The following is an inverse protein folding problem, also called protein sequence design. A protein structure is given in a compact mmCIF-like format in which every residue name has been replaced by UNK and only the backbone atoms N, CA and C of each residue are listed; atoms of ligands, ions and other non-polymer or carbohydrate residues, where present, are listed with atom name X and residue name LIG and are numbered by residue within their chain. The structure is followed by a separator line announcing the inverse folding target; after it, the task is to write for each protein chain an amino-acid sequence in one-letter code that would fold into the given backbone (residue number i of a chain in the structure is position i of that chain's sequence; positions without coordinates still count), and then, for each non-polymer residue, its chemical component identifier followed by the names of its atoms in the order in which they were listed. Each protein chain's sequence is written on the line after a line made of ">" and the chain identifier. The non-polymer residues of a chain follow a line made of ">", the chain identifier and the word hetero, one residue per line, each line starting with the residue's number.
data_IF_384786035411
#
_entry.id   IF_384786035411
#
_cell.length_a   1.000
_cell.length_b   1.000
_cell.length_c   1.000
_cell.angle_alpha   90.00
_cell.angle_beta   90.00
_cell.angle_gamma   90.00
#
_symmetry.space_group_name_H-M   'P 1'
#
loop_
_entity.id
_entity.type
_entity.pdbx_description
1 polymer ?
#
# COMPACT_ATOMS: atom_id res chain seq x y z
N UNK A 1 36.35 -31.37 -15.05
CA UNK A 1 34.94 -30.93 -13.98
C UNK A 1 34.53 -29.59 -14.00
N UNK A 2 33.34 -29.64 -14.74
CA UNK A 2 33.30 -28.30 -15.18
C UNK A 2 31.35 -27.95 -13.63
N UNK A 3 32.34 -27.38 -13.18
CA UNK A 3 31.06 -27.22 -11.96
C UNK A 3 30.06 -25.98 -12.59
N UNK A 4 28.76 -26.66 -12.45
CA UNK A 4 27.36 -26.25 -12.54
C UNK A 4 27.64 -25.04 -11.08
N UNK A 5 28.12 -23.32 -11.70
CA UNK A 5 27.77 -22.47 -11.33
C UNK A 5 26.26 -21.89 -10.89
N UNK A 6 25.60 -22.82 -10.53
CA UNK A 6 23.71 -22.36 -9.72
C UNK A 6 23.83 -20.79 -9.65
N UNK A 7 23.23 -20.42 -10.56
CA UNK A 7 22.57 -18.54 -10.69
C UNK A 7 22.94 -18.40 -8.66
N UNK A 8 23.34 -17.19 -8.93
CA UNK A 8 23.38 -16.93 -7.45
C UNK A 8 21.36 -16.77 -7.42
N UNK A 9 21.45 -16.91 -5.83
CA UNK A 9 20.22 -17.02 -5.36
C UNK A 9 19.25 -15.29 -5.04
N UNK A 10 19.83 -14.83 -5.77
CA UNK A 10 20.08 -13.00 -5.69
C UNK A 10 19.49 -13.13 -7.35
N UNK A 11 19.62 -13.75 -8.32
CA UNK A 11 18.96 -13.35 -9.82
C UNK A 11 17.74 -12.52 -9.63
N UNK A 12 16.62 -12.92 -8.70
CA UNK A 12 15.39 -12.13 -8.55
C UNK A 12 15.39 -10.93 -8.09
N UNK A 13 16.62 -10.05 -7.86
CA UNK A 13 16.89 -8.70 -7.26
C UNK A 13 17.02 -8.14 -8.51
N UNK A 14 18.18 -8.44 -9.39
CA UNK A 14 18.19 -8.23 -10.59
C UNK A 14 19.14 -6.98 -10.42
N UNK A 15 18.90 -5.15 -10.66
CA UNK A 15 19.55 -4.36 -10.64
C UNK A 15 19.47 -3.75 -9.22
N UNK A 16 18.65 -3.78 -8.86
CA UNK A 16 18.33 -3.22 -7.17
C UNK A 16 18.92 -4.18 -6.66
N UNK A 17 20.15 -4.78 -6.71
CA UNK A 17 20.70 -5.52 -5.84
C UNK A 17 21.52 -5.04 -4.10
N UNK A 18 22.13 -3.98 -5.17
CA UNK A 18 22.42 -2.71 -4.18
C UNK A 18 21.72 -1.81 -3.01
N UNK A 19 20.69 -1.98 -3.61
CA UNK A 19 20.08 -1.19 -2.30
C UNK A 19 19.15 -2.30 -1.64
N UNK A 20 18.88 -3.75 -2.04
CA UNK A 20 18.65 -4.90 -1.30
C UNK A 20 19.96 -5.57 -0.70
N UNK A 21 20.87 -5.37 -0.65
CA UNK A 21 22.24 -5.78 -0.17
C UNK A 21 22.31 -4.83 1.19
N UNK A 22 22.26 -3.59 0.92
CA UNK A 22 22.08 -2.41 2.01
C UNK A 22 21.36 -2.75 2.85
N UNK A 23 20.42 -2.79 2.25
CA UNK A 23 19.11 -3.22 3.82
C UNK A 23 19.25 -4.53 4.71
N UNK A 24 19.45 -5.01 3.87
CA UNK A 24 20.21 -6.85 4.51
C UNK A 24 21.62 -6.85 5.29
N UNK A 25 22.32 -5.85 5.00
CA UNK A 25 23.36 -6.06 5.78
C UNK A 25 23.23 -5.02 7.15
N UNK A 26 22.46 -3.53 6.68
CA UNK A 26 21.62 -2.80 8.27
C UNK A 26 21.26 -3.79 8.59
N UNK A 27 19.95 -4.94 8.29
CA UNK A 27 19.60 -5.70 9.24
C UNK A 27 20.36 -6.83 9.94
N UNK A 28 20.87 -7.42 9.44
CA UNK A 28 22.26 -8.20 9.96
C UNK A 28 23.09 -8.19 10.91
N UNK A 29 23.68 -6.74 10.52
CA UNK A 29 24.09 -6.20 11.94
C UNK A 29 23.37 -5.65 12.88
N UNK A 30 22.24 -5.15 12.75
CA UNK A 30 21.36 -4.84 13.95
C UNK A 30 21.46 -3.28 13.94
N UNK A 31 21.49 -2.58 12.69
CA UNK A 31 22.00 -1.62 12.73
C UNK A 31 20.62 -0.11 12.92
N UNK A 32 20.13 0.10 14.11
CA UNK A 32 19.13 0.71 14.05
C UNK A 32 19.67 2.14 14.96
N UNK A 33 18.49 3.32 14.54
CA UNK A 33 18.95 4.67 14.67
C UNK A 33 20.31 5.23 14.58
N UNK A 34 21.31 4.52 13.46
CA UNK A 34 22.32 5.10 13.31
C UNK A 34 22.26 6.53 12.76
N UNK A 35 23.30 7.33 13.14
CA UNK A 35 23.79 8.13 11.76
C UNK A 35 23.76 8.04 10.44
N UNK A 36 23.73 8.63 9.65
CA UNK A 36 23.35 8.49 8.23
C UNK A 36 24.86 8.38 7.91
N UNK A 37 26.01 8.80 8.07
CA UNK A 37 27.35 8.62 7.34
C UNK A 37 28.06 7.37 8.02
N UNK A 38 27.14 6.60 9.23
CA UNK A 38 27.55 5.55 9.56
C UNK A 38 27.27 4.18 8.70
N UNK A 39 26.05 4.37 7.80
CA UNK A 39 25.94 3.88 7.14
C UNK A 39 26.74 3.16 5.97
N UNK A 40 26.87 1.95 5.55
CA UNK A 40 27.72 2.24 4.14
C UNK A 40 26.89 2.33 3.16
N UNK A 41 27.58 3.54 2.14
CA UNK A 41 27.26 3.81 1.03
C UNK A 41 26.75 2.57 -0.13
N UNK A 42 25.86 2.69 -1.07
CA UNK A 42 25.16 1.60 -2.06
C UNK A 42 26.65 0.91 -2.79
N UNK A 43 28.00 1.73 -3.37
CA UNK A 43 28.64 1.64 -4.07
C UNK A 43 29.58 0.41 -3.00
N UNK A 44 29.90 0.72 -2.46
CA UNK A 44 31.02 0.66 -1.02
C UNK A 44 30.54 -0.83 -0.67
N UNK A 45 29.26 -1.16 -0.88
CA UNK A 45 28.55 -2.65 0.09
C UNK A 45 28.97 -3.45 -1.13
N UNK A 46 29.07 -3.26 -2.68
CA UNK A 46 29.29 -4.55 -3.46
C UNK A 46 30.58 -4.54 -3.82
N UNK A 47 31.51 -4.23 -2.82
CA UNK A 47 33.10 -4.77 -3.24
C UNK A 47 33.41 -5.66 -1.66
N UNK A 48 32.16 -5.94 -0.67
CA UNK A 48 32.34 -6.89 0.74
C UNK A 48 31.64 -8.11 -0.19
N UNK A 49 31.95 -9.25 0.61
CA UNK A 49 31.45 -10.43 0.39
C UNK A 49 30.17 -10.73 1.37
N UNK A 50 29.08 -11.31 0.61
CA UNK A 50 27.66 -11.73 1.70
C UNK A 50 27.36 -12.42 1.95
N UNK A 51 27.54 -12.32 3.36
CA UNK A 51 27.85 -13.07 4.47
C UNK A 51 26.38 -14.38 4.42
N UNK A 52 25.97 -15.29 4.23
CA UNK A 52 24.79 -16.61 4.64
C UNK A 52 23.50 -15.78 5.55
N UNK A 53 23.73 -14.76 6.23
CA UNK A 53 22.61 -14.27 7.04
C UNK A 53 22.34 -12.81 6.09
N UNK A 54 23.15 -12.32 5.50
CA UNK A 54 22.44 -11.25 4.27
C UNK A 54 22.01 -11.99 3.08
N UNK A 55 22.26 -13.23 3.02
CA UNK A 55 21.67 -13.95 1.85
C UNK A 55 20.22 -14.14 1.94
N UNK A 56 19.87 -15.09 3.40
CA UNK A 56 18.69 -15.36 3.62
C UNK A 56 17.89 -14.25 4.39
N UNK A 57 18.66 -13.14 4.62
CA UNK A 57 17.57 -11.69 4.69
C UNK A 57 17.23 -10.94 3.23
N UNK A 58 18.11 -11.42 2.09
CA UNK A 58 18.31 -10.88 0.82
C UNK A 58 16.80 -11.90 0.08
N UNK A 59 16.91 -12.84 0.25
CA UNK A 59 15.67 -13.84 0.08
C UNK A 59 14.36 -13.34 0.06
N UNK A 60 14.35 -13.24 1.68
CA UNK A 60 13.18 -12.73 2.37
C UNK A 60 12.41 -11.60 2.02
N UNK A 61 13.47 -10.61 2.36
CA UNK A 61 13.26 -8.84 1.23
C UNK A 61 12.70 -8.95 0.13
N UNK A 62 13.21 -10.11 -1.26
CA UNK A 62 12.99 -10.34 -2.21
C UNK A 62 11.41 -10.50 -2.30
N UNK A 63 11.36 -11.73 -1.64
CA UNK A 63 9.89 -12.21 -1.57
C UNK A 63 8.87 -10.96 -1.04
N UNK A 64 8.99 -10.11 -0.39
CA UNK A 64 8.31 -8.94 0.07
C UNK A 64 8.10 -8.33 -1.37
N UNK A 65 9.37 -7.61 -1.71
CA UNK A 65 9.38 -6.80 -2.74
C UNK A 65 7.94 -7.36 -3.99
N UNK A 66 8.75 -8.27 -4.50
CA UNK A 66 8.10 -9.22 -5.23
C UNK A 66 6.72 -9.48 -5.11
N UNK A 67 5.80 -9.46 -3.77
CA UNK A 67 4.37 -9.53 -3.37
C UNK A 67 3.58 -7.86 -4.06
N UNK A 68 4.60 -7.26 -2.93
CA UNK A 68 4.11 -5.80 -3.26
C UNK A 68 4.34 -5.21 -4.80
N UNK A 69 5.57 -5.85 -5.58
CA UNK A 69 5.35 -5.51 -7.31
C UNK A 69 4.30 -5.68 -8.03
N UNK A 70 3.61 -6.77 -7.62
CA UNK A 70 2.61 -7.87 -8.17
C UNK A 70 0.95 -6.72 -7.81
N UNK A 71 0.73 -6.55 -6.52
CA UNK A 71 0.26 -5.66 -6.14
C UNK A 71 -0.05 -3.89 -6.91
N UNK A 72 1.47 -3.65 -6.82
CA UNK A 72 1.81 -2.22 -7.10
C UNK A 72 1.51 -2.35 -8.98
N UNK A 73 1.85 -3.21 -9.80
CA UNK A 73 1.35 -3.42 -10.83
C UNK A 73 -0.42 -3.71 -11.28
N UNK A 74 -0.58 -5.02 -10.68
CA UNK A 74 -1.85 -4.75 -10.93
C UNK A 74 -2.77 -3.73 -10.68
N UNK A 75 -2.47 -3.02 -9.62
CA UNK A 75 -3.55 -1.52 -9.29
C UNK A 75 -3.10 -0.54 -10.34
N UNK A 76 -1.55 -0.20 -10.54
CA UNK A 76 -1.60 0.45 -11.39
C UNK A 76 -1.12 0.65 -12.75
N UNK A 77 0.11 -0.58 -13.19
CA UNK A 77 -0.01 -0.53 -14.23
C UNK A 77 -0.83 -1.38 -15.14
N UNK A 78 -1.40 -2.69 -14.99
CA UNK A 78 -2.48 -3.20 -15.66
C UNK A 78 -3.13 -4.28 -14.80
N UNK A 79 -4.29 -3.96 -14.50
CA UNK A 79 -5.63 -4.31 -13.85
C UNK A 79 -6.17 -5.74 -14.19
N UNK A 80 -5.45 -6.35 -15.13
CA UNK A 80 -5.91 -7.40 -16.34
C UNK A 80 -4.98 -8.77 -15.23
N UNK A 81 -3.86 -8.23 -14.81
CA UNK A 81 -2.88 -9.63 -14.45
C UNK A 81 -2.28 -9.32 -12.93
N UNK A 82 -2.56 -10.23 -12.14
CA UNK A 82 -1.94 -10.42 -10.84
C UNK A 82 -1.12 -10.52 -10.68
N UNK A 83 0.02 -10.57 -11.43
CA UNK A 83 1.56 -11.14 -11.31
C UNK A 83 2.24 -9.84 -12.20
N UNK A 84 3.43 -9.29 -11.67
CA UNK A 84 3.98 -7.74 -12.25
C UNK A 84 3.97 -7.91 -13.86
N UNK A 85 3.30 -6.96 -14.57
CA UNK A 85 3.78 -6.25 -15.88
C UNK A 85 4.69 -5.08 -16.09
N UNK A 86 5.01 -4.78 -14.87
CA UNK A 86 5.92 -3.48 -15.09
C UNK A 86 7.39 -3.77 -16.15
N UNK A 87 7.97 -3.19 -17.04
CA UNK A 87 8.81 -3.53 -17.72
C UNK A 87 9.72 -3.37 -16.59
N UNK A 88 11.20 -4.11 -17.46
CA UNK A 88 12.65 -4.16 -16.62
C UNK A 88 12.83 -2.83 -15.93
N UNK A 89 12.99 -1.63 -16.56
CA UNK A 89 12.93 -0.14 -15.66
C UNK A 89 12.42 0.28 -15.24
N UNK A 90 11.07 -0.21 -15.33
CA UNK A 90 9.66 0.34 -14.33
C UNK A 90 10.11 -0.70 -12.82
N UNK A 91 10.04 -2.20 -13.09
CA UNK A 91 10.48 -2.39 -11.75
C UNK A 91 11.79 -2.39 -11.13
N UNK A 92 12.74 -1.89 -11.82
CA UNK A 92 14.50 -1.55 -11.33
C UNK A 92 13.51 -0.47 -10.36
N UNK A 93 12.94 0.63 -10.98
CA UNK A 93 12.84 2.13 -9.84
C UNK A 93 11.87 1.68 -9.24
N UNK A 94 10.86 0.87 -9.24
CA UNK A 94 10.02 0.41 -8.05
C UNK A 94 10.78 -0.55 -6.84
N UNK A 95 11.47 -1.63 -7.65
CA UNK A 95 12.28 -2.30 -6.31
C UNK A 95 12.93 -1.19 -5.43
N UNK A 96 14.29 -0.27 -6.13
CA UNK A 96 14.73 0.70 -5.88
C UNK A 96 14.37 1.39 -5.11
N UNK A 97 13.21 2.09 -5.58
CA UNK A 97 12.35 2.73 -4.36
C UNK A 97 12.20 2.37 -2.83
N UNK A 98 11.72 1.39 -3.34
CA UNK A 98 11.13 0.20 -1.95
C UNK A 98 12.19 0.18 -0.98
N UNK A 99 13.34 -0.70 -1.48
CA UNK A 99 14.79 -0.77 -0.83
C UNK A 99 14.82 0.52 0.27
N UNK A 100 15.19 1.71 -0.44
CA UNK A 100 15.70 2.78 -0.11
C UNK A 100 14.44 3.49 1.16
N UNK A 101 13.87 3.11 1.23
CA UNK A 101 12.42 3.53 1.72
C UNK A 101 12.02 2.64 2.89
N UNK A 102 12.32 1.49 2.99
CA UNK A 102 12.56 0.45 3.70
C UNK A 102 13.82 0.09 4.88
N UNK A 103 14.93 0.79 3.94
CA UNK A 103 15.84 1.33 5.07
C UNK A 103 15.77 1.98 6.13
N UNK A 104 15.26 3.08 5.27
CA UNK A 104 14.33 4.52 6.46
C UNK A 104 13.51 3.48 7.31
N UNK A 105 12.83 3.06 7.42
CA UNK A 105 11.87 2.77 7.85
C UNK A 105 12.24 1.46 9.23
N UNK A 106 13.33 0.97 8.62
CA UNK A 106 14.50 -0.31 9.28
C UNK A 106 15.18 0.81 10.72
N UNK A 107 15.64 1.88 10.24
CA UNK A 107 16.80 2.82 10.68
C UNK A 107 16.03 3.36 12.23
N UNK A 108 14.36 3.95 11.15
CA UNK A 108 14.20 5.05 12.18
C UNK A 108 12.79 4.61 12.53
N UNK A 109 12.11 3.57 11.74
CA UNK A 109 10.82 3.06 12.17
C UNK A 109 10.30 2.20 13.22
N UNK A 110 9.99 1.46 13.49
CA UNK A 110 9.40 0.00 14.32
C UNK A 110 10.47 -0.42 14.45
N UNK A 111 11.12 -0.95 15.55
CA UNK A 111 12.44 -1.89 15.61
C UNK A 111 11.43 -3.41 15.24
N UNK A 112 12.49 -4.28 14.84
CA UNK A 112 11.78 -5.36 14.42
C UNK A 112 10.83 -6.24 16.03
N UNK A 113 10.35 -7.53 16.07
CA UNK A 113 9.37 -7.97 16.97
C UNK A 113 10.96 -8.92 17.75
N UNK A 114 11.17 -8.79 19.06
CA UNK A 114 12.23 -8.98 19.85
C UNK A 114 13.26 -8.09 19.85
N UNK A 115 13.76 -6.96 19.98
CA UNK A 115 14.81 -6.11 19.94
C UNK A 115 14.29 -5.96 21.58
N UNK A 116 14.83 -5.69 22.55
CA UNK A 116 15.02 -5.37 23.62
C UNK A 116 13.93 -4.27 23.54
N UNK A 117 12.72 -4.34 24.85
CA UNK A 117 12.02 -3.19 24.70
C UNK A 117 12.45 -2.03 25.58
N UNK A 118 12.84 -0.88 24.81
CA UNK A 118 13.42 0.39 25.84
C UNK A 118 12.23 1.15 26.17
N UNK A 119 12.85 1.37 27.26
CA UNK A 119 11.67 1.49 27.82
C UNK A 119 10.14 3.33 26.96
N UNK A 120 9.16 3.15 27.50
CA UNK A 120 8.13 3.73 26.94
C UNK A 120 8.49 5.19 27.09
N UNK A 121 9.27 5.88 27.86
CA UNK A 121 9.67 6.87 28.13
C UNK A 121 10.35 7.77 26.77
N UNK A 122 10.97 6.98 25.94
CA UNK A 122 12.17 7.61 25.35
C UNK A 122 11.79 7.53 23.43
N UNK A 123 10.43 7.25 23.94
CA UNK A 123 10.26 6.86 22.17
C UNK A 123 9.70 8.73 21.10
N UNK A 124 9.29 9.36 22.01
CA UNK A 124 8.79 10.92 21.42
C UNK A 124 9.77 11.85 21.01
N UNK A 125 11.17 12.02 21.97
CA UNK A 125 12.21 12.78 21.43
C UNK A 125 12.85 12.51 20.57
N UNK A 126 12.94 10.68 20.43
CA UNK A 126 13.50 9.90 19.34
C UNK A 126 13.08 10.69 17.70
N UNK A 127 11.77 10.43 17.75
CA UNK A 127 11.16 10.56 16.71
C UNK A 127 11.82 12.30 16.14
N UNK A 128 11.68 13.55 16.97
CA UNK A 128 11.74 14.95 16.45
C UNK A 128 13.42 14.46 15.99
N UNK A 129 14.38 14.12 17.20
CA UNK A 129 15.86 13.28 16.81
C UNK A 129 15.82 13.16 14.99
N UNK A 130 14.93 12.33 14.49
CA UNK A 130 14.97 11.30 13.63
C UNK A 130 15.18 12.33 12.35
N UNK A 131 14.07 13.01 12.21
CA UNK A 131 13.53 13.70 10.59
C UNK A 131 14.80 14.27 10.51
N UNK A 132 16.06 15.14 11.06
CA UNK A 132 16.95 15.90 10.63
C UNK A 132 17.91 14.26 9.88
N UNK A 133 17.73 13.31 10.25
CA UNK A 133 18.57 11.88 9.86
C UNK A 133 18.22 11.41 8.90
N UNK A 134 16.36 11.47 8.84
CA UNK A 134 16.05 10.84 7.47
C UNK A 134 16.09 12.10 6.30
N UNK A 135 16.31 13.31 6.78
CA UNK A 135 16.63 13.83 6.19
C UNK A 135 18.11 14.24 5.16
N UNK A 136 18.99 14.35 6.19
CA UNK A 136 20.46 13.73 5.31
C UNK A 136 20.71 12.91 4.85
N UNK A 137 19.58 11.84 4.86
CA UNK A 137 19.86 10.19 4.45
C UNK A 137 19.17 10.83 3.00
N UNK A 138 17.85 11.26 2.88
CA UNK A 138 17.28 11.74 1.57
C UNK A 138 17.96 12.55 0.78
N UNK A 139 18.66 13.71 1.49
CA UNK A 139 19.00 14.73 0.57
C UNK A 139 20.38 13.79 -0.43
N UNK A 140 21.04 12.83 -0.13
CA UNK A 140 21.70 12.51 -1.19
C UNK A 140 21.29 11.78 -2.46
N UNK A 141 20.22 11.53 -2.79
CA UNK A 141 19.03 11.03 -3.92
C UNK A 141 18.48 12.63 -4.60
N UNK A 142 18.77 12.15 -6.17
CA UNK A 142 18.17 13.28 -6.75
C UNK A 142 16.55 13.15 -6.52
N UNK A 143 15.92 14.83 -7.02
CA UNK A 143 14.81 14.96 -6.84
C UNK A 143 13.63 13.65 -7.96
N UNK A 144 14.18 13.32 -8.76
CA UNK A 144 13.69 12.08 -9.55
C UNK A 144 13.13 10.95 -8.62
N UNK A 145 14.50 10.39 -8.15
CA UNK A 145 14.92 9.56 -6.80
C UNK A 145 13.67 9.97 -5.61
N UNK A 146 13.11 10.90 -5.48
CA UNK A 146 12.75 11.65 -4.16
C UNK A 146 11.07 11.10 -4.64
N UNK A 147 11.20 11.65 -5.77
CA UNK A 147 9.49 11.28 -6.29
C UNK A 147 9.35 10.02 -6.42
N UNK A 148 10.26 8.99 -6.76
CA UNK A 148 9.59 7.91 -6.80
C UNK A 148 10.01 6.89 -5.42
N UNK A 149 10.87 7.40 -4.43
CA UNK A 149 10.33 6.99 -3.08
C UNK A 149 9.06 7.64 -2.30
N UNK A 150 8.59 8.77 -2.87
CA UNK A 150 6.77 9.34 -2.51
C UNK A 150 5.89 8.30 -2.98
N UNK A 151 6.21 8.38 -4.27
CA UNK A 151 5.31 7.45 -5.14
C UNK A 151 5.02 6.10 -4.67
N UNK A 152 6.02 5.30 -3.93
CA UNK A 152 6.13 3.65 -3.39
C UNK A 152 5.24 4.64 -2.13
N UNK A 153 5.32 5.74 -1.16
CA UNK A 153 4.83 5.45 -0.03
C UNK A 153 3.26 5.89 0.24
N UNK A 154 3.09 6.79 -0.78
CA UNK A 154 1.50 6.62 -1.28
C UNK A 154 0.72 5.34 -1.75
N UNK A 155 1.24 4.41 -2.80
CA UNK A 155 0.83 3.55 -2.88
C UNK A 155 0.82 2.78 -1.73
N UNK A 156 2.08 2.56 -0.53
CA UNK A 156 1.80 1.18 0.31
C UNK A 156 0.81 1.80 1.35
N UNK A 157 0.75 3.43 1.27
CA UNK A 157 -0.64 3.95 2.38
C UNK A 157 -1.74 3.08 1.90
N UNK A 158 -2.07 3.35 0.22
CA UNK A 158 -3.18 2.85 -0.26
C UNK A 158 -3.62 1.12 0.11
N UNK A 159 -2.62 0.55 0.21
CA UNK A 159 -2.66 -0.96 0.92
C UNK A 159 -2.68 -1.13 1.92
N UNK A 160 -2.29 -0.23 3.18
CA UNK A 160 -2.00 -0.34 4.21
C UNK A 160 -4.18 0.47 4.74
N UNK A 161 -4.25 1.07 4.16
CA UNK A 161 -5.89 1.67 4.40
C UNK A 161 -6.39 0.51 3.86
N UNK A 162 -6.46 -0.54 3.44
CA UNK A 162 -7.46 -1.65 3.09
C UNK A 162 -7.45 -2.21 4.36
N UNK A 163 -6.54 -2.07 5.38
CA UNK A 163 -7.09 -2.55 6.70
C UNK A 163 -8.08 -1.92 7.73
N UNK A 164 -7.90 -0.55 7.32
CA UNK A 164 -8.26 0.43 8.12
C UNK A 164 -9.66 0.63 8.68
N UNK A 165 -10.50 0.01 8.34
CA UNK A 165 -11.54 -0.24 8.93
C UNK A 165 -11.62 -0.49 10.10
N UNK A 166 -10.79 -1.90 10.40
CA UNK A 166 -10.08 -2.01 11.43
C UNK A 166 -9.50 -1.08 12.87
N UNK A 167 -9.06 -0.04 12.31
CA UNK A 167 -9.00 1.32 13.09
C UNK A 167 -10.00 2.02 13.68
N UNK A 168 -10.90 2.16 13.00
CA UNK A 168 -12.08 2.77 13.07
C UNK A 168 -12.75 2.12 14.35
N UNK A 169 -12.53 3.46 15.65
CA UNK A 169 -13.03 3.47 17.05
C UNK A 169 -11.58 2.65 17.70
N UNK A 170 -11.02 2.05 17.52
CA UNK A 170 -9.34 2.02 18.37
C UNK A 170 -8.26 2.41 18.45
N UNK A 171 -7.89 3.55 17.49
CA UNK A 171 -6.55 4.08 17.50
C UNK A 171 -7.26 5.85 17.21
N UNK A 172 -7.20 6.65 18.12
CA UNK A 172 -6.69 8.13 17.73
C UNK A 172 -5.34 8.18 17.00
N UNK A 173 -5.60 8.41 15.33
CA UNK A 173 -4.11 8.40 14.62
C UNK A 173 -4.52 9.44 13.64
N UNK A 174 -3.97 10.57 13.49
CA UNK A 174 -4.11 11.74 13.18
C UNK A 174 -3.11 11.23 12.07
N UNK A 175 -2.21 10.78 11.72
CA UNK A 175 -1.15 10.40 10.93
C UNK A 175 -1.05 9.27 10.31
N UNK A 176 -1.91 8.99 9.48
CA UNK A 176 -1.87 7.12 9.26
C UNK A 176 -0.99 6.81 8.27
N UNK A 177 -0.47 7.89 7.69
CA UNK A 177 0.89 7.83 6.28
C UNK A 177 1.92 7.91 6.84
N UNK A 178 2.19 8.23 7.84
CA UNK A 178 3.31 8.39 8.82
C UNK A 178 3.67 7.07 9.53
N UNK A 179 2.45 6.48 10.41
CA UNK A 179 2.18 5.32 10.81
C UNK A 179 2.72 3.85 10.34
N UNK A 180 2.18 4.11 8.58
CA UNK A 180 2.27 3.21 7.40
C UNK A 180 4.03 2.97 7.29
N UNK A 181 4.56 4.25 6.97
CA UNK A 181 5.87 4.21 6.65
C UNK A 181 7.26 3.82 7.81
N UNK A 182 6.53 4.41 8.86
CA UNK A 182 7.01 3.97 10.19
C UNK A 182 7.29 2.31 10.30
N UNK A 183 6.25 1.82 9.84
CA UNK A 183 5.86 0.15 10.28
C UNK A 183 6.55 0.14 8.94
N UNK A 184 7.03 -0.14 8.04
CA UNK A 184 7.54 -0.53 6.74
C UNK A 184 6.88 -1.58 5.99
N UNK A 185 7.11 -1.97 4.66
CA UNK A 185 6.60 -2.84 3.61
C UNK A 185 6.02 -3.75 4.21
N UNK A 186 6.85 -4.70 5.22
CA UNK A 186 6.96 -6.43 5.53
C UNK A 186 5.50 -6.00 6.26
N UNK A 187 5.09 -5.33 7.62
CA UNK A 187 4.53 -4.62 7.98
C UNK A 187 2.84 -4.80 7.41
N UNK A 188 2.90 -3.81 6.27
CA UNK A 188 1.88 -3.62 5.55
C UNK A 188 1.23 -4.20 4.91
N UNK A 189 2.22 -5.38 4.05
CA UNK A 189 2.30 -6.33 2.80
C UNK A 189 1.37 -7.81 3.88
N UNK A 190 1.36 -7.80 5.19
CA UNK A 190 1.18 -8.39 6.08
C UNK A 190 -0.08 -8.84 6.46
N UNK A 191 -0.67 -6.62 6.73
CA UNK A 191 -1.92 -6.49 6.76
C UNK A 191 -2.41 -6.74 5.84
N UNK A 192 -2.37 -6.72 4.71
CA UNK A 192 -3.15 -6.65 3.57
C UNK A 192 -3.33 -8.42 2.97
N UNK A 193 -2.24 -8.73 3.45
CA UNK A 193 -2.87 -10.56 3.26
C UNK A 193 -3.72 -11.14 4.09
N UNK A 194 -3.31 -11.03 5.41
CA UNK A 194 -4.51 -11.37 6.51
C UNK A 194 -5.44 -10.42 6.65
N UNK A 195 -6.20 -9.31 6.46
CA UNK A 195 -6.75 -8.52 6.18
C UNK A 195 -7.15 -8.07 7.93
N UNK A 196 -6.37 -7.80 8.22
CA UNK A 196 -6.01 -7.78 9.63
C UNK A 196 -5.32 -6.12 9.68
N UNK A 197 -5.34 -5.56 11.67
CA UNK A 197 -4.48 -4.11 11.41
C UNK A 197 -3.37 -4.77 12.52
N UNK A 198 -3.12 -6.58 13.09
CA UNK A 198 -2.70 -6.87 13.91
C UNK A 198 -1.10 -6.54 13.67
N UNK A 199 -0.21 -6.40 12.36
CA UNK A 199 0.78 -6.47 12.44
C UNK A 199 1.43 -4.95 12.49
N UNK A 200 0.27 -4.14 12.51
CA UNK A 200 0.74 -2.22 12.79
C UNK A 200 0.24 -2.29 14.38
N UNK A 201 -0.54 -3.23 14.96
CA UNK A 201 -1.07 -3.13 16.53
C UNK A 201 -0.04 -3.97 17.39
N UNK A 202 1.14 -4.48 16.91
CA UNK A 202 2.36 -4.73 17.87
C UNK A 202 2.92 -3.76 19.17
N UNK A 203 2.28 -2.73 18.89
CA UNK A 203 2.70 -1.67 19.84
C UNK A 203 1.57 -0.71 20.65
N UNK A 204 1.09 -0.99 22.15
CA UNK A 204 -0.30 -0.82 23.06
C UNK A 204 -0.27 1.06 22.44
N UNK A 205 0.41 1.59 21.91
CA UNK A 205 0.58 3.22 22.27
C UNK A 205 0.68 3.90 20.99
N UNK A 206 0.15 3.66 20.28
CA UNK A 206 -0.28 4.53 18.87
C UNK A 206 -1.48 5.60 19.39
N UNK A 207 -0.42 6.52 20.05
CA UNK A 207 -1.67 8.01 20.50
C UNK A 207 -1.55 8.95 19.17
N UNK A 208 -2.07 9.78 19.88
CA UNK A 208 -2.37 11.13 18.89
C UNK A 208 -0.72 11.65 18.07
N UNK A 209 -0.09 11.83 18.87
CA UNK A 209 1.39 12.09 18.81
C UNK A 209 2.59 11.40 18.63
N UNK A 210 2.26 10.13 18.32
CA UNK A 210 3.34 9.06 18.26
C UNK A 210 4.35 9.51 17.38
N UNK A 211 5.98 8.29 17.39
CA UNK A 211 6.90 8.63 16.78
C UNK A 211 6.69 7.96 15.05
N UNK A 212 5.21 8.07 14.42
CA UNK A 212 5.36 8.55 13.17
C UNK A 212 5.11 9.84 12.72
N UNK A 213 4.41 10.93 12.99
CA UNK A 213 3.79 12.36 12.46
C UNK A 213 4.48 12.69 11.54
N UNK A 214 4.57 12.37 10.15
CA UNK A 214 5.11 12.74 9.09
C UNK A 214 6.29 12.21 8.85
N UNK A 215 6.65 10.68 9.14
CA UNK A 215 7.87 10.24 8.91
C UNK A 215 7.81 10.08 7.62
N UNK A 216 9.12 10.28 7.44
CA UNK A 216 9.24 10.34 6.01
C UNK A 216 8.85 11.06 4.69
N UNK A 217 7.64 11.54 5.27
CA UNK A 217 6.89 12.25 3.70
C UNK A 217 7.85 13.74 5.12
N UNK A 218 7.33 14.20 6.28
CA UNK A 218 8.03 15.93 6.50
C UNK A 218 9.52 16.15 5.49
N UNK A 219 10.38 15.30 5.91
CA UNK A 219 11.45 15.56 5.73
C UNK A 219 11.60 15.25 3.88
N UNK A 220 10.93 14.44 3.36
CA UNK A 220 11.08 14.36 1.94
C UNK A 220 9.99 15.24 1.06
N UNK A 221 9.27 15.71 1.62
CA UNK A 221 8.34 17.54 1.15
C UNK A 221 9.57 18.40 1.45
N UNK A 222 10.17 18.58 2.24
CA UNK A 222 11.03 20.14 2.99
C UNK A 222 12.49 20.15 1.90
N UNK A 223 12.58 18.77 1.39
CA UNK A 223 13.59 18.49 0.65
C UNK A 223 13.59 19.09 -0.79
N UNK A 224 12.03 18.46 -1.02
CA UNK A 224 11.27 18.81 -2.52
C UNK A 224 11.29 20.62 -2.42
N UNK A 225 10.97 20.94 -2.09
CA UNK A 225 10.57 22.42 -1.31
C UNK A 225 11.66 23.17 -1.84
N UNK A 226 12.92 22.88 -0.46
CA UNK A 226 14.16 23.40 -0.68
C UNK A 226 15.02 23.33 -2.29
N UNK A 227 14.74 22.35 -2.97
CA UNK A 227 14.99 22.65 -4.60
C UNK A 227 14.07 23.04 -5.53
N UNK A 228 13.30 24.08 -4.71
CA UNK A 228 12.05 24.68 -5.66
C UNK A 228 11.45 23.59 -6.96
N UNK A 229 11.62 22.18 -6.37
CA UNK A 229 10.90 21.38 -7.27
C UNK A 229 9.59 21.08 -7.45
N UNK A 230 8.31 21.82 -8.32
CA UNK A 230 7.30 21.91 -8.01
C UNK A 230 6.64 20.47 -8.52
N UNK A 231 6.12 19.44 -7.10
CA UNK A 231 5.60 18.76 -7.46
C UNK A 231 4.72 18.24 -8.39
N UNK A 232 3.56 19.71 -8.30
CA UNK A 232 2.96 19.49 -9.37
C UNK A 232 3.45 19.91 -10.79
N UNK A 233 4.04 20.18 -11.22
CA UNK A 233 4.99 20.11 -12.22
C UNK A 233 4.16 20.15 -13.64
N UNK A 234 3.35 20.95 -14.46
CA UNK A 234 3.09 21.36 -15.95
C UNK A 234 2.15 20.15 -16.06
N UNK A 235 1.47 19.30 -15.04
CA UNK A 235 0.30 18.66 -15.72
C UNK A 235 0.87 17.03 -15.83
N UNK A 236 2.28 16.92 -15.41
CA UNK A 236 2.55 15.94 -15.62
C UNK A 236 2.64 14.75 -14.55
N UNK A 237 1.85 13.57 -14.42
CA UNK A 237 1.29 12.53 -13.84
C UNK A 237 1.91 12.10 -13.07
N UNK A 238 1.72 12.10 -11.86
CA UNK A 238 2.45 11.72 -10.85
C UNK A 238 2.73 10.21 -10.81
N UNK A 239 2.21 8.95 -11.52
CA UNK A 239 2.72 8.26 -11.92
C UNK A 239 3.81 8.04 -12.74
N UNK A 240 3.97 8.95 -13.64
CA UNK A 240 5.60 8.97 -14.19
C UNK A 240 6.90 8.85 -13.39
N UNK A 241 6.65 9.23 -12.39
CA UNK A 241 8.02 9.14 -11.58
C UNK A 241 8.56 7.03 -11.86
N UNK A 242 7.38 6.01 -11.83
CA UNK A 242 7.80 5.00 -11.73
C UNK A 242 7.08 4.34 -13.14
N UNK A 243 6.35 4.93 -13.59
CA UNK A 243 5.41 4.30 -14.60
C UNK A 243 5.88 5.06 -16.17
N UNK A 244 5.95 3.94 -17.00
CA UNK A 244 6.43 5.04 -18.45
C UNK A 244 5.01 4.66 -19.12
N UNK A 245 4.07 3.99 -18.78
CA UNK A 245 2.91 3.64 -19.30
C UNK A 245 1.73 2.89 -18.43
N UNK A 246 0.58 2.69 -18.27
CA UNK A 246 -0.52 2.37 -18.02
C UNK A 246 -1.63 1.51 -18.71
N UNK A 247 -1.75 0.49 -18.57
CA UNK A 247 -2.54 -0.64 -19.80
C UNK A 247 -3.83 -0.09 -18.95
N UNK A 248 -4.96 0.48 -20.09
CA UNK A 248 -6.46 0.65 -20.21
C UNK A 248 -6.57 2.14 -19.23
N UNK A 249 -5.25 2.92 -19.70
CA UNK A 249 -5.39 4.31 -18.76
C UNK A 249 -6.98 5.12 -19.65
N UNK A 250 -7.46 4.80 -20.63
CA UNK A 250 -8.07 5.45 -21.53
C UNK A 250 -9.35 4.64 -21.75
N UNK A 251 -9.37 3.54 -21.06
CA UNK A 251 -10.58 3.30 -20.72
C UNK A 251 -11.72 3.95 -20.29
N UNK A 252 -12.52 3.46 -20.76
CA UNK A 252 -14.20 4.24 -19.79
C UNK A 252 -15.13 3.29 -19.30
N UNK A 253 -15.71 4.07 -18.51
CA UNK A 253 -16.51 3.44 -17.59
C UNK A 253 -18.01 2.84 -18.31
N UNK A 254 -18.24 1.99 -18.29
CA UNK A 254 -19.06 0.78 -19.65
C UNK A 254 -20.53 1.77 -19.38
N UNK A 255 -20.80 2.13 -17.93
CA UNK A 255 -22.06 2.82 -17.54
C UNK A 255 -22.26 4.18 -17.86
N UNK A 256 -21.26 5.70 -17.10
CA UNK A 256 -21.62 6.71 -17.71
C UNK A 256 -20.68 7.06 -18.59
N UNK A 257 -19.88 6.45 -19.40
CA UNK A 257 -18.95 6.74 -20.23
C UNK A 257 -17.71 7.56 -20.23
N UNK A 258 -17.85 8.13 -18.68
CA UNK A 258 -16.62 8.97 -18.24
C UNK A 258 -15.70 8.29 -18.48
N UNK A 259 -14.23 9.00 -19.02
CA UNK A 259 -13.08 8.84 -18.90
C UNK A 259 -12.47 9.32 -17.53
N UNK A 260 -13.26 10.51 -16.74
CA UNK A 260 -12.68 10.54 -15.77
C UNK A 260 -13.51 10.35 -14.38
N UNK A 261 -12.76 10.21 -13.07
CA UNK A 261 -13.72 9.92 -12.37
C UNK A 261 -14.14 11.02 -11.25
N UNK A 262 -14.86 10.60 -10.21
CA UNK A 262 -14.92 12.16 -9.64
C UNK A 262 -14.36 13.44 -8.99
N UNK A 263 -12.65 13.29 -9.19
CA UNK A 263 -11.66 14.13 -8.83
C UNK A 263 -11.08 14.44 -9.94
N UNK A 264 -12.03 14.02 -10.98
CA UNK A 264 -11.32 14.82 -12.83
C UNK A 264 -10.05 14.05 -13.09
N UNK A 265 -9.13 12.88 -12.13
CA UNK A 265 -8.31 12.10 -12.56
C UNK A 265 -8.77 10.99 -13.56
N UNK A 266 -8.12 10.60 -14.49
CA UNK A 266 -8.14 9.33 -15.99
C UNK A 266 -9.13 7.75 -14.88
N UNK A 267 -10.24 7.68 -15.27
CA UNK A 267 -10.83 6.30 -14.30
C UNK A 267 -10.44 5.23 -14.91
N UNK A 268 -10.04 4.70 -16.48
CA UNK A 268 -9.83 3.43 -16.99
C UNK A 268 -8.75 2.98 -15.95
N UNK A 269 -7.99 2.96 -15.21
CA UNK A 269 -7.19 2.38 -14.37
C UNK A 269 -8.01 2.15 -12.84
N UNK A 270 -9.31 2.82 -12.78
CA UNK A 270 -9.63 2.80 -11.40
C UNK A 270 -11.40 2.47 -12.07
N UNK A 271 -11.15 0.97 -12.98
CA UNK A 271 -11.89 0.49 -13.64
C UNK A 271 -12.30 -0.84 -12.85
N UNK A 272 -13.34 -1.22 -12.45
CA UNK A 272 -13.92 -2.16 -11.98
C UNK A 272 -14.47 -3.38 -12.33
N UNK A 273 -14.70 -4.65 -12.44
CA UNK A 273 -14.91 -5.66 -12.52
C UNK A 273 -14.82 -7.08 -12.01
N UNK A 274 -15.10 -8.19 -12.14
CA UNK A 274 -15.09 -9.72 -11.35
C UNK A 274 -13.25 -10.28 -10.74
N UNK A 275 -12.78 -9.29 -12.27
CA UNK A 275 -11.61 -9.93 -12.19
C UNK A 275 -10.47 -9.25 -10.96
N UNK A 276 -11.24 -7.99 -10.94
CA UNK A 276 -10.46 -6.99 -9.56
C UNK A 276 -11.26 -6.82 -8.02
N UNK A 277 -12.54 -7.53 -8.23
CA UNK A 277 -13.30 -7.00 -6.90
C UNK A 277 -12.40 -7.21 -5.43
N UNK A 278 -11.78 -7.93 -5.37
CA UNK A 278 -11.10 -8.35 -4.33
C UNK A 278 -10.35 -7.11 -3.88
N UNK A 279 -9.89 -5.96 -4.76
CA UNK A 279 -9.28 -4.04 -4.21
C UNK A 279 -10.46 -3.92 -4.14
N UNK A 280 -11.53 -3.94 -3.75
CA UNK A 280 -12.38 -3.26 -3.17
C UNK A 280 -12.21 -2.84 -2.11
N UNK A 281 -12.11 -3.59 -1.52
CA UNK A 281 -11.69 -3.81 -0.09
C UNK A 281 -11.04 -2.33 0.62
N UNK A 282 -10.58 -1.82 -0.16
CA UNK A 282 -9.78 -0.93 -0.17
C UNK A 282 -10.28 0.63 -0.39
N UNK A 283 -11.79 0.47 -0.76
CA UNK A 283 -12.21 1.62 -1.20
C UNK A 283 -13.29 1.61 -0.60
N UNK A 284 -13.92 0.33 0.23
CA UNK A 284 -14.88 0.10 0.67
C UNK A 284 -14.31 -0.29 2.23
N UNK A 285 -14.29 0.38 3.42
CA UNK A 285 -13.86 -0.10 4.37
C UNK A 285 -15.16 -0.26 5.14
N UNK A 286 -16.34 0.19 4.90
CA UNK A 286 -17.17 0.28 5.48
C UNK A 286 -18.56 0.18 4.56
N UNK A 287 -19.02 -0.48 4.24
CA UNK A 287 -20.06 -1.10 3.56
C UNK A 287 -21.51 -0.07 4.03
N UNK A 288 -21.30 -0.27 5.74
CA UNK A 288 -23.13 1.05 6.37
C UNK A 288 -23.01 2.03 5.64
N UNK A 289 -22.01 2.51 5.09
CA UNK A 289 -22.02 4.00 4.75
C UNK A 289 -22.72 4.25 3.46
N UNK A 290 -22.52 2.82 2.33
CA UNK A 290 -23.43 2.93 1.39
C UNK A 290 -24.99 1.98 1.69
N UNK A 291 -25.55 1.98 2.91
CA UNK A 291 -26.75 2.25 3.04
C UNK A 291 -27.58 3.54 2.75
N UNK A 292 -28.37 3.19 1.81
CA UNK A 292 -29.57 4.57 1.31
C UNK A 292 -30.30 4.81 2.84
N UNK A 293 -31.05 5.79 2.78
CA UNK A 293 -32.04 6.56 4.05
C UNK A 293 -31.77 5.60 5.04
N UNK A 294 -33.29 5.60 5.94
CA UNK A 294 -33.47 5.11 7.38
C UNK A 294 -33.24 3.71 7.66
N UNK A 295 -32.49 3.09 6.54
CA UNK A 295 -31.88 1.56 7.11
C UNK A 295 -30.65 1.77 7.76
N UNK A 296 -29.90 2.39 7.42
CA UNK A 296 -28.74 2.31 8.08
C UNK A 296 -29.01 3.29 9.59
N UNK A 297 -30.04 3.79 9.91
CA UNK A 297 -30.27 4.89 10.68
C UNK A 297 -31.31 3.62 11.84
N UNK A 298 -31.46 2.47 11.50
CA UNK A 298 -32.59 1.88 11.93
C UNK A 298 -32.00 0.86 13.10
N UNK A 299 -32.08 0.64 14.37
CA UNK A 299 -31.59 0.32 15.45
C UNK A 299 -31.87 -1.30 15.61
N UNK A 300 -32.53 -1.43 14.70
CA UNK A 300 -33.48 -2.71 15.01
C UNK A 300 -33.19 -3.58 13.79
N UNK A 301 -32.35 -3.13 13.03
CA UNK A 301 -31.50 -3.99 11.73
C UNK A 301 -29.80 -4.00 12.09
N UNK A 302 -29.58 -4.07 13.78
CA UNK A 302 -28.46 -4.43 14.20
C UNK A 302 -27.69 -5.55 13.10
N UNK A 303 -28.30 -6.70 12.55
CA UNK A 303 -27.94 -8.00 12.33
C UNK A 303 -27.69 -7.55 10.47
N UNK A 304 -27.73 -6.33 10.07
CA UNK A 304 -27.66 -5.80 8.41
C UNK A 304 -26.46 -5.19 8.88
N UNK A 305 -26.41 -4.37 9.99
CA UNK A 305 -24.62 -4.30 9.68
C UNK A 305 -23.58 -5.26 10.21
N UNK A 306 -23.64 -5.86 11.25
CA UNK A 306 -23.20 -7.06 11.51
C UNK A 306 -22.74 -7.86 9.87
N UNK A 307 -23.89 -8.31 8.96
CA UNK A 307 -24.10 -8.74 7.62
C UNK A 307 -23.03 -8.23 6.65
N UNK A 308 -22.83 -7.12 6.49
CA UNK A 308 -22.02 -5.81 5.73
C UNK A 308 -21.13 -5.91 6.24
N UNK A 309 -20.51 -5.28 7.90
CA UNK A 309 -19.26 -5.73 8.41
C UNK A 309 -18.20 -7.02 7.97
N UNK A 310 -19.28 -8.09 7.45
CA UNK A 310 -19.06 -9.61 7.26
C UNK A 310 -18.35 -9.53 5.70
N UNK A 311 -19.56 -8.81 4.47
CA UNK A 311 -19.39 -8.51 3.46
C UNK A 311 -18.27 -7.75 3.11
N UNK A 312 -17.56 -6.79 3.74
CA UNK A 312 -16.37 -6.05 3.52
C UNK A 312 -15.25 -7.05 3.96
N UNK A 313 -15.45 -7.64 4.71
CA UNK A 313 -14.00 -8.85 4.90
C UNK A 313 -14.32 -9.84 3.24
N UNK A 314 -14.92 -10.26 2.60
CA UNK A 314 -15.20 -11.03 1.44
C UNK A 314 -15.64 -9.82 0.41
N UNK A 315 -15.12 -9.03 0.06
CA UNK A 315 -15.86 -7.62 -0.82
C UNK A 315 -16.37 -8.54 -2.09
N UNK A 316 -15.55 -9.31 -2.51
CA UNK A 316 -15.84 -10.48 -4.16
C UNK A 316 -16.57 -10.69 -3.59
N UNK A 317 -16.60 -11.91 -3.06
CA UNK A 317 -17.87 -12.93 -2.65
C UNK A 317 -19.60 -11.84 -2.49
N UNK A 318 -19.23 -10.38 -1.61
CA UNK A 318 -20.48 -9.69 -1.77
C UNK A 318 -20.44 -9.01 -2.59
N UNK A 319 -19.96 -8.71 -3.94
CA UNK A 319 -20.03 -8.37 -5.39
C UNK A 319 -21.10 -9.53 -6.13
N UNK A 320 -20.30 -10.72 -5.83
CA UNK A 320 -20.64 -11.37 -6.51
C UNK A 320 -22.16 -11.61 -6.41
N UNK A 321 -22.58 -11.87 -5.13
CA UNK A 321 -24.09 -11.53 -4.42
C UNK A 321 -24.61 -10.46 -4.74
N UNK A 322 -24.65 -9.19 -4.87
CA UNK A 322 -25.02 -8.39 -5.43
C UNK A 322 -25.49 -8.08 -6.90
N UNK A 323 -24.67 -8.69 -7.52
CA UNK A 323 -24.82 -8.86 -9.23
C UNK A 323 -25.94 -10.14 -9.40
N UNK A 324 -26.01 -11.35 -8.36
CA UNK A 324 -27.15 -12.19 -8.30
C UNK A 324 -28.38 -11.83 -8.14
N UNK A 325 -28.50 -10.61 -7.19
CA UNK A 325 -29.56 -9.58 -6.82
C UNK A 325 -30.00 -8.45 -7.37
N UNK A 326 -29.60 -8.16 -8.33
CA UNK A 326 -29.61 -7.20 -9.65
C UNK A 326 -31.05 -7.09 -9.63
N UNK A 327 -31.60 -5.87 -9.66
CA UNK A 327 -32.97 -5.26 -10.08
C UNK A 327 -32.89 -4.36 -11.15
N UNK A 328 -34.10 -3.75 -11.70
CA UNK A 328 -34.02 -2.53 -12.71
C UNK A 328 -33.62 -1.55 -11.46
N UNK A 329 -33.13 -0.63 -12.06
CA UNK A 329 -32.05 -0.51 -13.72
C UNK A 329 -31.18 -1.55 -13.59
N UNK A 330 -30.39 -1.92 -13.14
CA UNK A 330 -29.25 -3.00 -12.90
C UNK A 330 -29.30 -4.24 -14.37
N UNK A 331 -30.09 -4.68 -14.21
CA UNK A 331 -30.48 -6.06 -15.01
C UNK A 331 -29.38 -6.32 -16.38
N UNK A 332 -29.37 -5.42 -16.94
CA UNK A 332 -28.51 -5.00 -18.40
C UNK A 332 -27.02 -5.74 -17.56
N UNK A 333 -26.93 -5.25 -16.20
CA UNK A 333 -25.02 -5.45 -16.08
C UNK A 333 -24.99 -6.76 -15.90
N UNK A 334 -23.34 -6.23 -16.32
CA UNK A 334 -22.48 -7.90 -16.18
C UNK A 334 -21.38 -7.79 -15.25
N UNK A 335 -21.32 -8.74 -14.93
CA UNK A 335 -19.93 -9.02 -14.19
C UNK A 335 -18.44 -8.82 -14.73
N UNK A 336 -18.65 -8.72 -15.97
CA UNK A 336 -17.53 -8.77 -16.67
C UNK A 336 -17.39 -6.97 -17.43
N UNK A 337 -18.33 -6.20 -17.28
CA UNK A 337 -18.18 -4.87 -17.64
C UNK A 337 -17.38 -4.23 -16.54
N UNK A 338 -16.88 -3.16 -17.43
CA UNK A 338 -15.59 -2.02 -16.38
C UNK A 338 -16.50 -0.77 -16.05
N UNK A 339 -16.62 -0.62 -14.49
CA UNK A 339 -17.61 -0.04 -13.91
C UNK A 339 -16.59 1.37 -13.26
N UNK A 340 -16.53 2.28 -13.13
CA UNK A 340 -15.87 3.09 -12.03
C UNK A 340 -16.65 2.91 -10.79
N UNK A 341 -15.83 3.77 -9.60
CA UNK A 341 -16.45 3.03 -8.57
C UNK A 341 -17.65 4.03 -8.43
N UNK A 342 -17.29 5.01 -8.72
CA UNK A 342 -19.26 6.30 -8.87
C UNK A 342 -20.40 4.95 -8.92
N UNK A 343 -20.27 4.56 -10.52
CA UNK A 343 -21.42 3.86 -10.34
C UNK A 343 -21.60 2.34 -10.17
N UNK A 344 -20.33 2.11 -9.51
CA UNK A 344 -20.60 1.08 -8.34
C UNK A 344 -20.78 1.16 -7.53
N UNK A 345 -21.15 2.17 -6.14
CA UNK A 345 -21.40 3.03 -5.31
C UNK A 345 -22.74 3.31 -4.86
N UNK A 346 -23.22 3.38 -6.33
CA UNK A 346 -25.05 3.52 -6.64
C UNK A 346 -25.63 2.20 -6.84
N UNK A 347 -24.59 1.40 -7.80
CA UNK A 347 -25.60 0.05 -8.06
C UNK A 347 -25.42 -0.80 -6.68
N UNK A 348 -24.64 -0.80 -5.47
CA UNK A 348 -24.09 -1.55 -4.50
C UNK A 348 -25.26 -0.74 -3.52
N UNK A 349 -25.62 0.40 -3.27
CA UNK A 349 -26.36 1.11 -2.14
C UNK A 349 -27.90 0.74 -2.60
N UNK A 350 -28.10 1.18 -4.25
CA UNK A 350 -29.55 0.02 -4.36
C UNK A 350 -29.64 -1.12 -4.16
N UNK A 351 -28.93 -1.98 -4.34
CA UNK A 351 -29.39 -3.44 -4.14
C UNK A 351 -29.02 -3.83 -2.82
N UNK A 352 -28.18 -3.38 -1.67
CA UNK A 352 -28.58 -3.81 -0.53
C UNK A 352 -29.36 -4.22 0.09
N UNK A 353 -30.76 -3.18 -0.09
CA UNK A 353 -32.21 -3.14 0.76
C UNK A 353 -32.29 -4.68 -0.06
N UNK A 354 -32.83 -4.67 -1.18
CA UNK A 354 -32.93 -6.24 -2.18
C UNK A 354 -32.75 -7.55 -1.00
N UNK A 355 -30.83 -7.40 -1.44
CA UNK A 355 -29.85 -8.18 -0.93
C UNK A 355 -30.17 -9.32 0.69
N UNK A 356 -30.53 -7.87 1.50
CA UNK A 356 -31.07 -8.16 2.86
C UNK A 356 -32.07 -8.56 2.91
N UNK A 357 -33.05 -8.24 2.23
CA UNK A 357 -34.67 -8.72 2.07
C UNK A 357 -34.78 -10.22 1.91
N UNK A 358 -34.04 -10.75 0.68
CA UNK A 358 -33.82 -12.11 0.94
C UNK A 358 -33.01 -12.75 1.46
N UNK A 359 -31.63 -12.46 2.29
CA UNK A 359 -31.35 -13.09 3.35
C UNK A 359 -32.10 -13.45 4.33
N UNK A 360 -33.14 -12.17 4.40
CA UNK A 360 -33.96 -12.53 5.58
C UNK A 360 -35.15 -13.71 5.56
N UNK A 361 -35.60 -13.62 4.17
CA UNK A 361 -36.14 -14.63 3.48
C UNK A 361 -35.73 -15.94 3.81
N UNK A 362 -34.18 -16.07 3.12
CA UNK A 362 -33.78 -17.19 3.87
C UNK A 362 -33.43 -17.57 5.18
N UNK A 363 -33.34 -16.98 6.17
CA UNK A 363 -33.26 -17.13 7.48
C UNK A 363 -34.26 -17.42 8.85
N UNK A 364 -35.37 -17.02 7.99
CA UNK A 364 -36.81 -17.68 8.40
C UNK A 364 -36.97 -16.27 9.38
#
# INVERSE_FOLDING_TARGET
>A
MSGRWSAPPYGQIGPALPQALRLARCQAAGLIRRPVHELPDEADIMEQEISREEERLLVSNAQVVAALEDLFSWRNKDRLSRTSKLSYAESWRFQRALYRMWLLSYLYGMPPPGSARESEEYQGEELERSIPKQKDFLMKFSSRELLQIRYITFFLRTVAGCVSGEFAGSLDVYDFEGLYQFAGPHAILRCYEEGAADPLRVWKFIGDYGPYEGFLTKPLMSILEERKFDVHQNGTPFYKALLDQRNGEDDKCTRCKSVNDAIGMRSGVNLWNETNWDYLRCYYTNLSESVTLSLGKNRTETKLHKALALACKDISRFMHQMFNNKREPYTQWRKADWVCLECLGMFISETIPFWWLDRKQLEG
#
